data_IF_427255276275
#
_entry.id   IF_427255276275
#
_cell.length_a   1.000
_cell.length_b   1.000
_cell.length_c   1.000
_cell.angle_alpha   90.00
_cell.angle_beta   90.00
_cell.angle_gamma   90.00
#
_symmetry.space_group_name_H-M   'P 1'
#
loop_
_entity.id
_entity.type
_entity.pdbx_description
1 polymer ?
#
# COMPACT_ATOMS: atom_id res chain seq x y z
N UNK A 1 69.83 -26.33 -12.97
CA UNK A 1 68.98 -25.19 -14.35
C UNK A 1 67.42 -25.33 -14.07
N UNK A 2 66.58 -24.65 -13.98
CA UNK A 2 66.73 -22.94 -13.47
C UNK A 2 65.55 -22.77 -12.51
N UNK A 3 65.56 -21.75 -11.57
CA UNK A 3 64.33 -21.31 -11.16
C UNK A 3 63.10 -21.13 -12.21
N UNK A 4 61.79 -20.67 -11.18
CA UNK A 4 61.27 -19.55 -11.40
C UNK A 4 60.02 -20.13 -10.03
N UNK A 5 60.04 -18.93 -8.75
CA UNK A 5 59.04 -18.29 -7.95
C UNK A 5 57.86 -17.66 -9.11
N UNK A 6 56.55 -18.16 -8.86
CA UNK A 6 55.44 -17.29 -9.21
C UNK A 6 55.11 -17.03 -7.15
N UNK A 7 55.15 -16.00 -7.21
CA UNK A 7 54.07 -15.00 -5.49
C UNK A 7 52.94 -14.44 -6.22
N UNK A 8 51.94 -15.33 -5.67
CA UNK A 8 50.38 -15.17 -5.46
C UNK A 8 50.59 -13.59 -5.26
N UNK A 9 50.19 -13.07 -5.26
CA UNK A 9 49.86 -11.96 -5.29
C UNK A 9 48.52 -11.97 -4.40
N UNK A 10 47.70 -11.60 -2.98
CA UNK A 10 47.31 -11.81 -2.75
C UNK A 10 46.38 -10.38 -3.24
N UNK A 11 45.17 -10.65 -4.17
CA UNK A 11 44.12 -8.98 -4.25
C UNK A 11 43.84 -8.92 -2.75
N UNK A 12 44.13 -8.10 -2.37
CA UNK A 12 43.90 -7.41 -1.40
C UNK A 12 42.27 -6.59 -1.94
N UNK A 13 41.16 -7.57 -1.43
CA UNK A 13 39.71 -7.04 -2.14
C UNK A 13 39.53 -5.87 -0.69
N UNK A 14 39.74 -4.79 -1.10
CA UNK A 14 39.40 -3.64 -0.20
C UNK A 14 38.22 -3.68 0.38
N UNK A 15 37.92 -4.46 1.70
CA UNK A 15 36.71 -4.54 2.31
C UNK A 15 36.21 -2.96 2.45
N UNK A 16 34.60 -2.77 1.98
CA UNK A 16 33.96 -1.81 1.70
C UNK A 16 33.97 -1.07 2.68
N UNK A 17 34.33 0.23 2.55
CA UNK A 17 34.39 1.17 3.84
C UNK A 17 33.18 1.40 4.57
N UNK A 18 33.06 0.85 6.13
CA UNK A 18 32.08 0.70 6.50
C UNK A 18 32.51 2.18 7.44
N UNK A 19 31.04 2.58 6.88
CA UNK A 19 30.85 4.56 7.32
C UNK A 19 30.63 3.51 8.74
N UNK A 20 31.68 4.11 9.80
CA UNK A 20 31.43 4.10 10.93
C UNK A 20 30.59 5.13 12.04
N UNK A 21 29.46 5.98 11.22
CA UNK A 21 28.68 7.12 11.88
C UNK A 21 27.71 7.66 10.70
N UNK A 22 26.98 8.50 10.47
CA UNK A 22 25.66 9.17 9.55
C UNK A 22 26.49 10.54 10.14
N UNK A 23 27.19 10.86 10.70
CA UNK A 23 27.37 12.34 11.26
C UNK A 23 28.22 13.67 10.33
N UNK A 24 28.91 12.88 9.49
CA UNK A 24 29.94 13.46 8.15
C UNK A 24 28.33 13.44 6.66
N UNK A 25 27.41 12.72 6.44
CA UNK A 25 26.51 12.92 5.58
C UNK A 25 25.60 13.98 6.37
N UNK A 26 25.33 13.65 7.74
CA UNK A 26 24.20 15.01 8.11
C UNK A 26 24.84 16.37 7.72
N UNK A 27 26.38 16.33 8.42
CA UNK A 27 27.01 17.58 8.32
C UNK A 27 26.86 18.02 6.36
N UNK A 28 26.39 17.16 6.04
CA UNK A 28 26.37 17.85 3.87
C UNK A 28 25.29 17.96 3.51
N UNK A 29 23.93 17.98 5.02
CA UNK A 29 22.99 18.04 4.56
C UNK A 29 22.61 19.80 4.72
N UNK A 30 23.26 20.10 5.89
CA UNK A 30 23.36 21.82 6.44
C UNK A 30 24.11 22.94 4.95
N UNK A 31 24.80 21.93 4.09
CA UNK A 31 25.77 23.07 3.32
C UNK A 31 24.47 23.54 1.95
N UNK A 32 24.80 24.51 1.48
CA UNK A 32 24.08 25.30 0.90
C UNK A 32 23.76 24.56 -0.74
N UNK A 33 24.60 24.30 -0.86
CA UNK A 33 24.78 23.69 -2.43
C UNK A 33 23.59 22.44 -3.08
N UNK A 34 22.64 22.52 -3.33
CA UNK A 34 21.49 21.68 -3.73
C UNK A 34 22.15 20.08 -4.33
N UNK A 35 23.55 20.37 -5.10
CA UNK A 35 24.23 19.09 -5.30
C UNK A 35 24.76 17.88 -4.09
N UNK A 36 25.40 18.70 -3.28
CA UNK A 36 26.07 18.26 -1.92
C UNK A 36 24.67 17.75 -1.01
N UNK A 37 23.81 18.07 -0.79
CA UNK A 37 22.63 18.05 -0.57
C UNK A 37 22.22 16.29 -0.64
N UNK A 38 21.78 16.76 -2.03
CA UNK A 38 21.11 15.25 -3.05
C UNK A 38 22.05 14.18 -2.90
N UNK A 39 23.30 14.23 -3.02
CA UNK A 39 24.37 13.28 -3.06
C UNK A 39 24.50 12.70 -1.58
N UNK A 40 24.33 13.64 -0.22
CA UNK A 40 23.89 13.26 1.20
C UNK A 40 23.23 12.46 1.00
N UNK A 41 21.83 12.99 0.80
CA UNK A 41 20.25 12.09 0.87
C UNK A 41 20.58 10.51 0.47
N UNK A 42 21.25 10.79 -1.20
CA UNK A 42 21.51 9.35 -1.60
C UNK A 42 22.18 8.32 -0.72
N UNK A 43 23.27 8.69 0.18
CA UNK A 43 23.99 7.69 1.01
C UNK A 43 23.14 7.21 2.03
N UNK A 44 22.46 8.61 2.79
CA UNK A 44 21.85 8.16 3.89
C UNK A 44 20.55 7.29 3.79
N UNK A 45 20.12 7.49 2.36
CA UNK A 45 18.97 6.26 2.15
C UNK A 45 18.95 4.78 2.16
N UNK A 46 20.60 4.81 1.95
CA UNK A 46 21.28 3.30 1.67
C UNK A 46 21.38 2.91 3.54
N UNK A 47 21.99 4.00 4.59
CA UNK A 47 22.45 3.72 5.38
C UNK A 47 21.10 3.46 6.66
N UNK A 48 20.11 4.49 6.24
CA UNK A 48 18.88 4.46 7.25
C UNK A 48 18.62 3.21 8.20
N UNK A 49 18.91 1.70 7.42
CA UNK A 49 18.64 0.14 8.75
C UNK A 49 19.38 0.52 9.47
N UNK A 50 20.90 0.83 9.64
CA UNK A 50 21.79 0.39 10.26
C UNK A 50 22.25 2.09 10.92
N UNK A 51 21.82 3.53 11.21
CA UNK A 51 22.33 4.22 11.71
C UNK A 51 20.81 5.31 12.00
N UNK A 52 19.15 4.91 11.38
CA UNK A 52 18.36 4.94 11.85
C UNK A 52 18.15 6.22 13.47
N UNK A 53 18.90 5.96 14.27
CA UNK A 53 18.81 6.76 15.55
C UNK A 53 19.54 8.06 15.14
N UNK A 54 21.01 7.98 14.76
CA UNK A 54 21.35 9.06 14.61
C UNK A 54 20.82 9.85 13.74
N UNK A 55 20.31 9.62 12.40
CA UNK A 55 19.58 10.45 10.99
C UNK A 55 18.21 10.75 11.88
N UNK A 56 17.72 10.46 12.99
CA UNK A 56 16.39 10.62 13.82
C UNK A 56 16.58 11.65 14.21
N UNK A 57 17.85 12.07 14.48
CA UNK A 57 18.28 13.83 15.44
C UNK A 57 18.08 14.89 14.56
N UNK A 58 18.37 14.81 12.72
CA UNK A 58 18.52 15.47 11.85
C UNK A 58 17.26 15.55 11.18
N UNK A 59 16.01 14.45 11.23
CA UNK A 59 15.18 14.93 10.50
C UNK A 59 14.24 15.90 10.70
N UNK A 60 13.82 16.78 11.45
CA UNK A 60 13.72 18.13 11.07
C UNK A 60 14.18 19.05 9.98
N UNK A 61 15.45 18.58 9.64
CA UNK A 61 15.90 19.04 8.24
C UNK A 61 15.83 18.32 7.36
N UNK A 62 15.70 17.35 7.11
CA UNK A 62 14.81 16.14 6.31
C UNK A 62 13.89 16.63 5.64
N UNK A 63 13.02 16.91 6.70
CA UNK A 63 11.80 17.70 6.91
C UNK A 63 11.35 18.92 5.42
N UNK A 64 12.45 19.48 6.36
CA UNK A 64 12.66 21.22 5.33
C UNK A 64 13.06 21.05 4.25
N UNK A 65 13.72 19.93 3.26
CA UNK A 65 14.15 19.89 2.32
C UNK A 65 13.12 18.75 1.35
N UNK A 66 11.75 18.26 1.92
CA UNK A 66 10.30 17.59 1.74
C UNK A 66 9.99 18.79 1.14
N UNK A 67 9.60 19.63 2.13
CA UNK A 67 8.76 20.84 2.26
C UNK A 67 9.13 21.98 1.22
N UNK A 68 10.86 22.15 0.72
CA UNK A 68 11.07 22.87 -0.21
C UNK A 68 10.68 22.38 -1.57
N UNK A 69 9.83 23.44 -2.24
CA UNK A 69 9.69 22.73 -3.51
C UNK A 69 10.24 23.07 -4.77
N UNK A 70 11.67 23.83 -4.18
CA UNK A 70 12.99 23.92 -5.28
C UNK A 70 13.51 23.07 -5.37
N UNK A 71 13.53 22.41 -4.13
CA UNK A 71 14.99 21.81 -3.91
C UNK A 71 14.50 20.28 -5.17
N UNK A 72 15.30 19.81 -6.17
CA UNK A 72 14.93 18.65 -7.15
C UNK A 72 15.16 17.12 -6.57
N UNK A 73 15.88 17.06 -5.68
CA UNK A 73 15.32 15.67 -4.98
C UNK A 73 14.38 15.32 -3.77
N UNK A 74 13.21 16.39 -3.24
CA UNK A 74 12.78 16.80 -2.52
C UNK A 74 11.69 15.21 -2.13
N UNK A 75 11.70 14.39 -3.41
CA UNK A 75 11.18 13.03 -3.30
C UNK A 75 11.85 11.87 -2.70
N UNK A 76 13.38 12.26 -2.54
CA UNK A 76 14.07 11.31 -2.06
C UNK A 76 13.88 11.62 -0.69
N UNK A 77 14.25 12.85 -0.25
CA UNK A 77 14.49 13.28 1.22
C UNK A 77 12.75 12.94 1.87
N UNK A 78 12.03 12.49 1.41
CA UNK A 78 10.58 12.03 1.85
C UNK A 78 10.83 10.16 1.83
N UNK A 79 11.21 9.77 0.82
CA UNK A 79 11.64 8.62 1.20
C UNK A 79 12.66 7.96 2.32
N UNK A 80 13.60 9.23 2.88
CA UNK A 80 14.73 8.91 3.98
C UNK A 80 13.70 9.05 5.01
N UNK A 81 13.25 9.81 5.20
CA UNK A 81 12.26 10.35 6.21
C UNK A 81 11.14 9.29 6.94
N UNK A 82 10.53 9.08 5.64
CA UNK A 82 9.65 7.37 5.46
C UNK A 82 10.43 6.34 6.31
N UNK A 83 11.20 5.79 5.58
CA UNK A 83 12.60 4.78 6.47
C UNK A 83 12.87 5.36 7.68
N UNK A 84 12.81 6.66 8.34
CA UNK A 84 13.10 6.96 9.87
C UNK A 84 12.20 6.62 10.26
N UNK A 85 11.03 7.36 10.26
CA UNK A 85 10.08 6.96 10.66
C UNK A 85 9.20 5.75 10.95
N UNK A 86 9.67 4.85 10.10
CA UNK A 86 9.20 3.33 10.32
C UNK A 86 10.02 2.73 11.05
N UNK A 87 10.90 2.91 11.17
CA UNK A 87 12.38 2.47 12.68
C UNK A 87 11.86 3.01 13.88
N UNK A 88 11.19 4.16 13.77
CA UNK A 88 10.50 5.09 15.14
C UNK A 88 9.63 4.31 15.70
N UNK A 89 8.81 3.47 14.44
CA UNK A 89 7.55 3.08 14.94
C UNK A 89 5.97 4.08 14.27
N UNK A 90 6.36 4.75 14.09
CA UNK A 90 5.56 6.08 13.65
C UNK A 90 4.71 5.44 12.12
N UNK A 91 4.36 4.53 12.10
CA UNK A 91 3.74 4.43 11.06
C UNK A 91 2.87 5.17 10.00
N UNK A 92 1.92 6.22 10.71
CA UNK A 92 1.36 7.35 9.62
C UNK A 92 2.05 7.97 9.02
N UNK A 93 3.13 8.89 9.69
CA UNK A 93 4.17 9.38 9.22
C UNK A 93 4.65 9.22 8.69
N UNK A 94 5.23 7.83 8.69
CA UNK A 94 6.33 6.74 7.78
C UNK A 94 5.55 6.40 6.19
N UNK A 95 3.93 6.16 6.63
CA UNK A 95 2.99 6.08 5.21
C UNK A 95 2.65 7.59 4.76
N UNK A 96 2.49 8.80 5.22
CA UNK A 96 2.49 10.54 4.36
C UNK A 96 3.50 10.34 3.74
N UNK A 97 5.29 10.41 4.29
CA UNK A 97 6.04 10.66 3.78
C UNK A 97 6.60 9.89 2.49
N UNK A 98 6.07 8.39 3.18
CA UNK A 98 6.25 7.43 1.24
C UNK A 98 5.40 7.60 0.49
N UNK A 99 4.14 8.09 1.08
CA UNK A 99 2.92 8.75 -0.35
C UNK A 99 3.38 9.82 -1.27
N UNK A 100 4.59 10.92 0.08
CA UNK A 100 5.03 11.73 -0.62
C UNK A 100 6.55 12.00 -1.73
N UNK A 101 7.16 10.45 -1.51
CA UNK A 101 8.18 10.13 -2.26
C UNK A 101 7.64 9.79 -3.62
N UNK A 102 6.62 9.17 -3.76
CA UNK A 102 5.44 8.61 -5.03
C UNK A 102 6.29 7.44 -6.13
N UNK A 103 7.05 7.76 -6.80
CA UNK A 103 7.85 6.99 -7.77
C UNK A 103 8.94 6.40 -7.09
N UNK A 104 9.67 6.67 -6.41
CA UNK A 104 10.85 6.35 -5.55
C UNK A 104 10.65 5.66 -3.92
N UNK A 105 8.92 5.10 -3.68
CA UNK A 105 8.55 4.39 -3.15
C UNK A 105 8.45 3.01 -3.88
N UNK A 106 8.86 2.28 -3.62
CA UNK A 106 9.21 0.78 -4.83
C UNK A 106 8.43 -0.25 -3.83
N UNK A 107 7.10 -0.52 -4.45
CA UNK A 107 5.94 -1.10 -3.88
C UNK A 107 6.77 -2.83 -4.20
N UNK A 108 7.46 -2.69 -5.32
CA UNK A 108 7.33 -4.82 -5.32
C UNK A 108 9.36 -4.77 -5.08
N UNK A 109 9.67 -3.69 -4.04
CA UNK A 109 11.15 -4.43 -3.25
C UNK A 109 11.08 -5.61 -2.33
N UNK A 110 9.95 -5.64 -1.84
CA UNK A 110 9.87 -7.03 -1.20
C UNK A 110 10.58 -7.37 0.03
N UNK A 111 10.90 -5.37 0.69
CA UNK A 111 10.87 -5.54 2.09
C UNK A 111 10.13 -5.25 2.81
N UNK A 112 10.69 -5.78 4.29
CA UNK A 112 9.77 -5.70 5.78
C UNK A 112 9.19 -4.74 5.58
N UNK A 113 10.08 -3.25 5.39
CA UNK A 113 9.48 -1.70 5.78
C UNK A 113 8.25 -1.49 4.35
N UNK A 114 8.52 -2.19 3.42
CA UNK A 114 7.20 -1.93 1.96
C UNK A 114 6.20 -2.79 3.06
N UNK A 115 6.50 -3.95 2.70
CA UNK A 115 5.19 -4.76 3.67
C UNK A 115 4.77 -4.26 4.82
N UNK A 116 5.43 -3.66 5.33
CA UNK A 116 4.60 -3.09 6.46
C UNK A 116 3.45 -1.69 6.20
N UNK A 117 4.48 -0.89 5.71
CA UNK A 117 3.58 0.42 4.82
C UNK A 117 2.33 -0.01 3.69
N UNK A 118 2.69 -0.86 3.18
CA UNK A 118 1.65 -1.42 2.31
C UNK A 118 0.29 -1.68 3.02
N UNK A 119 0.44 -2.54 4.33
CA UNK A 119 -0.29 -2.77 5.16
C UNK A 119 -1.18 -2.36 6.04
N UNK A 120 -0.47 -0.87 6.31
CA UNK A 120 -0.62 -0.25 6.63
C UNK A 120 -1.70 1.00 6.19
N UNK A 121 -1.27 0.98 4.50
CA UNK A 121 -1.87 1.50 3.33
C UNK A 121 -3.15 1.41 3.38
N UNK A 122 -4.08 0.17 3.72
CA UNK A 122 -4.31 -0.80 3.10
C UNK A 122 -5.72 -0.35 4.15
N UNK A 123 -5.09 -0.66 5.68
CA UNK A 123 -6.02 -0.25 6.75
C UNK A 123 -6.46 1.33 6.73
N UNK A 124 -5.65 1.80 6.18
CA UNK A 124 -6.48 3.43 6.47
C UNK A 124 -7.25 3.60 5.68
N UNK A 125 -6.25 3.36 4.15
CA UNK A 125 -7.73 3.17 3.15
C UNK A 125 -9.00 2.90 3.52
N UNK A 126 -9.38 1.39 3.55
CA UNK A 126 -10.43 1.05 3.94
C UNK A 126 -11.03 1.71 5.36
N UNK A 127 -10.38 2.59 6.62
CA UNK A 127 -11.08 3.08 7.35
C UNK A 127 -11.86 4.22 7.06
N UNK A 128 -11.10 5.18 6.13
CA UNK A 128 -11.62 6.26 5.52
C UNK A 128 -12.66 5.92 4.67
N UNK A 129 -12.72 5.03 3.63
CA UNK A 129 -13.46 4.62 2.79
C UNK A 129 -15.03 4.47 4.02
N UNK A 130 -14.87 3.59 4.73
CA UNK A 130 -16.24 3.41 6.11
C UNK A 130 -16.73 4.78 6.40
N UNK A 131 -15.46 5.52 7.14
CA UNK A 131 -16.40 6.69 7.65
C UNK A 131 -16.49 7.61 6.50
N UNK A 132 -16.28 7.42 5.54
CA UNK A 132 -17.03 8.08 4.82
C UNK A 132 -18.36 7.90 3.77
N UNK A 133 -18.37 6.61 4.10
CA UNK A 133 -20.13 5.88 4.12
C UNK A 133 -20.84 6.16 5.39
N UNK A 134 -20.14 6.07 6.19
CA UNK A 134 -21.14 6.06 7.85
C UNK A 134 -21.77 7.57 7.75
N UNK A 135 -20.37 8.33 7.50
CA UNK A 135 -20.93 10.14 7.17
C UNK A 135 -22.31 10.08 5.94
N UNK A 136 -22.13 9.46 5.00
CA UNK A 136 -23.00 9.76 3.42
C UNK A 136 -24.06 9.29 4.40
N UNK A 137 -24.08 8.13 4.67
CA UNK A 137 -25.55 7.50 5.79
C UNK A 137 -26.19 8.39 7.00
N UNK A 138 -25.53 9.27 7.73
CA UNK A 138 -26.27 10.42 8.51
C UNK A 138 -26.45 10.96 7.90
N UNK A 139 -25.96 11.67 6.84
CA UNK A 139 -26.48 13.00 6.01
C UNK A 139 -27.83 12.47 5.44
N UNK A 140 -27.98 11.21 4.63
CA UNK A 140 -29.29 10.69 4.26
C UNK A 140 -30.06 10.38 5.08
N UNK A 141 -29.80 10.25 6.29
CA UNK A 141 -30.70 10.40 7.65
C UNK A 141 -31.37 11.76 8.18
N UNK A 142 -30.72 12.48 7.50
CA UNK A 142 -31.01 14.03 7.73
C UNK A 142 -30.21 14.55 9.07
N UNK A 143 -29.63 13.86 9.77
CA UNK A 143 -28.33 14.68 10.83
C UNK A 143 -27.69 15.44 10.63
N UNK A 144 -27.23 16.83 11.45
CA UNK A 144 -25.71 17.80 11.10
C UNK A 144 -24.96 17.16 9.77
N UNK A 145 -24.47 17.82 9.45
CA UNK A 145 -23.23 17.45 8.04
C UNK A 145 -21.97 17.90 9.32
N UNK A 146 -21.29 16.31 9.30
CA UNK A 146 -20.10 16.54 9.80
C UNK A 146 -18.96 17.24 8.41
N UNK A 147 -17.62 17.49 8.70
CA UNK A 147 -16.62 17.80 7.92
C UNK A 147 -16.76 16.51 6.65
N UNK A 148 -16.83 17.04 5.42
CA UNK A 148 -16.20 15.73 4.41
C UNK A 148 -15.23 15.23 4.65
N UNK A 149 -15.34 13.77 4.80
CA UNK A 149 -13.58 12.46 4.85
C UNK A 149 -13.25 13.31 3.05
N UNK A 150 -11.95 13.91 3.39
CA UNK A 150 -11.06 13.96 2.28
C UNK A 150 -10.37 12.95 2.69
N UNK A 151 -9.92 12.01 1.45
CA UNK A 151 -9.22 10.87 1.13
C UNK A 151 -7.56 11.63 0.62
N UNK A 152 -6.70 10.89 0.52
CA UNK A 152 -5.57 11.53 0.53
C UNK A 152 -5.31 10.27 -0.92
N UNK A 153 -5.44 11.26 -2.37
CA UNK A 153 -5.39 10.42 -3.33
C UNK A 153 -4.49 9.86 -3.70
N UNK A 154 -3.10 9.92 -3.28
CA UNK A 154 -1.99 9.61 -2.71
C UNK A 154 -2.46 7.83 -3.00
N UNK A 155 -3.36 8.22 -1.56
CA UNK A 155 -3.25 6.82 -0.76
C UNK A 155 -4.39 5.91 -1.98
N UNK A 156 -5.27 6.58 -2.27
CA UNK A 156 -6.18 6.00 -3.24
C UNK A 156 -5.43 5.47 -4.62
N UNK A 157 -4.79 6.03 -4.90
CA UNK A 157 -3.90 5.83 -6.64
C UNK A 157 -2.69 4.57 -5.61
N UNK A 158 -2.46 4.83 -4.36
CA UNK A 158 -1.51 3.26 -4.14
C UNK A 158 -2.58 2.02 -4.02
N UNK A 159 -3.21 1.80 -3.33
CA UNK A 159 -4.01 1.04 -2.91
C UNK A 159 -4.74 0.52 -4.03
N UNK A 160 -5.42 1.19 -4.64
CA UNK A 160 -6.29 1.01 -6.14
C UNK A 160 -5.25 0.48 -7.12
N UNK A 161 -3.93 0.45 -7.32
CA UNK A 161 -2.98 0.00 -7.90
C UNK A 161 -2.59 -1.11 -7.61
N UNK A 162 -2.65 -1.31 -6.38
CA UNK A 162 -2.56 -3.05 -5.81
C UNK A 162 -3.44 -3.74 -5.53
N UNK A 163 -4.77 -3.18 -6.08
CA UNK A 163 -6.45 -4.26 -6.68
C UNK A 163 -6.35 -4.25 -7.38
N UNK A 164 -5.71 -2.96 -8.73
CA UNK A 164 -5.23 -3.85 -9.67
C UNK A 164 -4.38 -4.84 -10.39
N UNK A 165 -3.50 -4.68 -10.12
CA UNK A 165 -2.39 -5.68 -9.74
C UNK A 165 -2.86 -6.88 -9.39
N UNK A 166 -3.73 -6.98 -8.17
CA UNK A 166 -4.53 -8.59 -7.80
C UNK A 166 -5.39 -8.84 -8.80
N UNK A 167 -6.01 -8.08 -9.16
CA UNK A 167 -6.99 -7.93 -10.64
C UNK A 167 -6.20 -8.87 -11.93
N UNK A 168 -5.16 -8.64 -11.88
CA UNK A 168 -4.34 -8.87 -13.53
C UNK A 168 -3.41 -9.77 -13.19
N UNK A 169 -3.21 -10.43 -11.94
CA UNK A 169 -3.13 -11.22 -11.73
C UNK A 169 -3.92 -12.77 -11.44
N UNK A 170 -4.89 -12.45 -11.45
CA UNK A 170 -6.29 -12.80 -11.06
C UNK A 170 -6.29 -13.67 -9.67
N UNK A 171 -5.67 -12.95 -8.66
CA UNK A 171 -5.93 -13.51 -7.38
C UNK A 171 -7.13 -12.09 -6.58
N UNK A 172 -8.43 -12.62 -7.01
CA UNK A 172 -9.55 -12.15 -6.91
C UNK A 172 -10.19 -12.21 -5.76
N UNK A 173 -9.55 -13.21 -4.63
CA UNK A 173 -9.88 -13.09 -3.24
C UNK A 173 -9.28 -11.89 -2.48
N UNK A 174 -8.05 -12.16 -2.63
CA UNK A 174 -7.50 -10.28 -2.16
C UNK A 174 -8.11 -8.94 -2.68
N UNK A 175 -8.20 -9.15 -3.95
CA UNK A 175 -9.05 -7.87 -4.52
C UNK A 175 -10.18 -7.63 -3.94
N UNK A 176 -11.44 -9.15 -3.74
CA UNK A 176 -12.70 -8.63 -3.00
C UNK A 176 -12.39 -8.18 -1.83
N UNK A 177 -11.37 -8.85 -0.98
CA UNK A 177 -11.21 -8.57 0.54
C UNK A 177 -10.48 -7.22 1.19
N UNK A 178 -10.05 -6.89 0.01
CA UNK A 178 -9.73 -4.93 0.42
C UNK A 178 -10.80 -4.02 -0.47
N UNK A 179 -11.66 -4.57 -1.23
CA UNK A 179 -12.87 -3.87 -1.56
C UNK A 179 -13.90 -3.70 -0.96
N UNK A 180 -14.35 -5.04 -0.19
CA UNK A 180 -15.31 -5.74 1.20
C UNK A 180 -14.69 -5.20 1.99
N UNK A 181 -13.40 -4.39 2.88
CA UNK A 181 -13.17 -4.02 3.84
C UNK A 181 -13.47 -2.48 3.95
N UNK A 182 -13.20 -1.52 2.59
CA UNK A 182 -13.49 -0.45 2.27
C UNK A 182 -14.30 -0.25 1.66
N UNK A 183 -15.73 -1.25 1.71
CA UNK A 183 -16.87 -1.12 1.42
C UNK A 183 -17.34 -0.75 -0.04
N UNK A 184 -16.39 -1.03 -1.18
CA UNK A 184 -16.59 -0.48 -2.87
C UNK A 184 -16.85 -1.29 -3.45
N UNK A 185 -18.34 -1.55 -4.03
CA UNK A 185 -19.16 -2.46 -4.21
C UNK A 185 -18.82 -2.02 -6.06
N UNK A 186 -18.47 -1.29 -6.48
CA UNK A 186 -17.95 -0.65 -7.77
C UNK A 186 -16.86 -2.25 -8.13
N UNK A 187 -16.24 -2.40 -7.53
CA UNK A 187 -14.65 -2.60 -7.50
C UNK A 187 -14.90 -4.49 -7.32
N UNK A 188 -16.07 -4.40 -6.52
CA UNK A 188 -16.78 -6.18 -5.93
C UNK A 188 -17.21 -6.49 -7.37
N UNK A 189 -18.30 -5.77 -7.90
CA UNK A 189 -19.02 -5.89 -9.05
C UNK A 189 -18.07 -6.43 -10.30
N UNK A 190 -17.27 -5.54 -10.23
CA UNK A 190 -16.15 -5.67 -11.07
C UNK A 190 -15.83 -6.77 -11.17
N UNK A 191 -14.88 -7.41 -10.11
CA UNK A 191 -14.34 -8.71 -10.01
C UNK A 191 -15.32 -9.88 -10.16
N UNK A 192 -16.42 -9.80 -9.52
CA UNK A 192 -17.33 -11.53 -9.34
C UNK A 192 -17.21 -11.72 -10.95
N UNK A 193 -17.73 -10.11 -11.56
CA UNK A 193 -18.19 -10.52 -13.27
C UNK A 193 -16.79 -10.72 -14.14
N UNK A 194 -15.62 -11.09 -13.77
CA UNK A 194 -14.60 -11.09 -14.24
C UNK A 194 -14.37 -12.49 -14.44
N UNK A 195 -14.69 -13.11 -13.05
CA UNK A 195 -14.49 -14.88 -13.35
C UNK A 195 -15.06 -15.33 -13.97
N UNK A 196 -16.09 -15.17 -14.57
CA UNK A 196 -16.35 -16.81 -15.84
C UNK A 196 -15.65 -16.14 -17.54
N UNK A 197 -14.73 -14.80 -17.30
CA UNK A 197 -14.73 -14.30 -18.60
C UNK A 197 -12.78 -14.70 -18.27
N UNK A 198 -12.03 -14.70 -17.05
CA UNK A 198 -11.03 -15.02 -17.06
C UNK A 198 -10.89 -15.21 -15.55
N UNK A 199 -11.19 -16.88 -15.66
CA UNK A 199 -11.29 -17.22 -14.03
C UNK A 199 -9.67 -17.24 -13.60
N UNK A 200 -9.67 -17.32 -12.00
CA UNK A 200 -8.40 -17.97 -11.28
C UNK A 200 -8.11 -18.56 -11.13
N UNK A 201 -7.30 -19.18 -10.49
CA UNK A 201 -6.75 -20.34 -10.36
C UNK A 201 -7.36 -21.16 -8.92
N UNK A 202 -8.00 -20.76 -8.26
CA UNK A 202 -8.62 -20.89 -7.03
C UNK A 202 -10.09 -21.06 -6.67
N UNK A 203 -10.26 -22.61 -6.12
CA UNK A 203 -11.40 -22.56 -6.31
C UNK A 203 -12.81 -21.49 -6.28
N UNK A 204 -12.51 -20.56 -5.07
CA UNK A 204 -13.65 -19.26 -5.11
C UNK A 204 -13.55 -18.32 -6.31
N UNK A 205 -12.65 -18.83 -7.33
CA UNK A 205 -12.06 -17.59 -8.23
C UNK A 205 -12.56 -18.16 -9.64
N UNK A 206 -12.86 -19.58 -9.64
CA UNK A 206 -12.77 -20.48 -10.96
C UNK A 206 -14.39 -19.76 -11.69
N UNK A 207 -15.26 -19.07 -11.07
CA UNK A 207 -16.42 -18.69 -11.44
C UNK A 207 -17.19 -17.81 -11.12
N UNK A 208 -18.34 -17.31 -11.98
CA UNK A 208 -18.96 -16.37 -10.98
C UNK A 208 -19.55 -16.83 -9.79
N UNK A 209 -19.96 -17.73 -9.94
CA UNK A 209 -20.88 -18.53 -9.04
C UNK A 209 -20.43 -18.76 -7.62
N UNK A 210 -18.88 -19.46 -7.70
CA UNK A 210 -18.04 -19.34 -7.12
C UNK A 210 -17.23 -18.03 -6.09
N UNK A 211 -17.55 -17.31 -6.85
CA UNK A 211 -17.31 -16.36 -6.63
C UNK A 211 -18.43 -15.29 -5.62
N UNK A 212 -19.24 -15.15 -5.83
CA UNK A 212 -20.83 -15.26 -4.96
C UNK A 212 -20.74 -16.37 -3.88
N UNK A 213 -20.29 -17.48 -3.93
CA UNK A 213 -20.17 -18.29 -2.70
C UNK A 213 -19.36 -17.79 -1.61
N UNK A 214 -18.34 -17.68 -2.04
CA UNK A 214 -17.48 -16.79 -1.30
C UNK A 214 -17.94 -15.20 -0.92
N UNK A 215 -18.29 -14.71 -1.53
CA UNK A 215 -19.01 -13.39 -0.71
C UNK A 215 -20.07 -13.24 0.31
N UNK A 216 -20.88 -14.31 -0.02
CA UNK A 216 -21.78 -14.80 0.75
C UNK A 216 -21.24 -15.36 1.99
N UNK A 217 -20.45 -15.95 2.15
CA UNK A 217 -19.35 -16.09 3.13
C UNK A 217 -18.86 -14.45 3.96
N UNK A 218 -18.94 -14.50 3.29
CA UNK A 218 -18.01 -12.94 3.68
C UNK A 218 -19.01 -12.13 4.41
N UNK A 219 -20.16 -11.96 3.71
CA UNK A 219 -21.51 -11.06 4.45
C UNK A 219 -22.14 -11.77 5.54
N UNK A 220 -22.19 -13.01 5.54
CA UNK A 220 -22.44 -13.74 6.87
C UNK A 220 -21.08 -13.81 8.35
N UNK A 221 -19.93 -13.20 7.54
CA UNK A 221 -19.10 -12.86 8.71
C UNK A 221 -19.50 -11.19 9.57
N UNK A 222 -18.97 -11.06 11.01
CA UNK A 222 -19.27 -10.55 11.94
C UNK A 222 -18.85 -9.26 11.48
N UNK A 223 -17.95 -8.99 10.27
CA UNK A 223 -17.50 -7.43 10.06
C UNK A 223 -17.71 -6.55 9.10
N UNK A 224 -19.37 -6.65 8.51
CA UNK A 224 -19.85 -5.79 7.66
C UNK A 224 -21.46 -5.01 8.67
N UNK A 225 -21.44 -3.78 8.03
CA UNK A 225 -22.60 -2.95 8.76
C UNK A 225 -23.81 -4.02 7.93
N UNK A 226 -25.03 -3.20 8.73
CA UNK A 226 -25.86 -4.40 8.43
C UNK A 226 -26.85 -3.53 6.80
N UNK A 227 -26.43 -2.15 6.64
CA UNK A 227 -26.90 -1.41 5.50
C UNK A 227 -25.85 -2.15 3.80
N UNK A 228 -24.46 -2.14 4.28
CA UNK A 228 -23.78 -2.47 3.20
C UNK A 228 -23.99 -4.15 3.15
N UNK A 229 -24.01 -4.90 3.77
CA UNK A 229 -24.33 -6.54 3.47
C UNK A 229 -26.08 -6.48 2.88
N UNK A 230 -26.81 -5.38 3.01
CA UNK A 230 -27.79 -5.30 2.49
C UNK A 230 -27.82 -4.89 0.85
N UNK A 231 -27.02 -4.32 0.84
CA UNK A 231 -26.64 -3.74 -0.97
C UNK A 231 -25.81 -5.10 -1.36
N UNK A 232 -24.79 -5.54 -0.65
CA UNK A 232 -24.06 -6.58 -1.74
C UNK A 232 -25.00 -7.73 -1.94
N UNK A 233 -26.12 -8.28 -0.99
CA UNK A 233 -26.95 -9.09 -1.48
C UNK A 233 -27.87 -8.66 -2.42
N UNK A 234 -28.19 -7.34 -2.82
CA UNK A 234 -28.97 -6.90 -3.38
C UNK A 234 -28.47 -6.88 -5.11
N UNK A 235 -26.97 -6.27 -4.85
CA UNK A 235 -25.77 -6.83 -6.11
C UNK A 235 -26.14 -8.03 -6.62
N UNK A 236 -25.70 -9.04 -5.54
CA UNK A 236 -25.36 -10.34 -5.61
C UNK A 236 -26.71 -10.92 -5.93
N UNK A 237 -28.16 -11.03 -5.94
CA UNK A 237 -29.38 -10.81 -6.53
C UNK A 237 -29.71 -10.90 -7.88
N UNK A 238 -29.05 -9.30 -8.34
CA UNK A 238 -28.64 -8.70 -9.41
C UNK A 238 -28.15 -9.58 -10.48
N UNK A 239 -26.86 -10.01 -10.05
CA UNK A 239 -25.90 -11.01 -10.96
C UNK A 239 -26.15 -12.45 -10.88
N UNK A 240 -27.10 -12.72 -10.13
CA UNK A 240 -27.69 -14.20 -10.08
C UNK A 240 -28.69 -14.43 -11.01
N UNK A 241 -29.30 -13.53 -11.44
CA UNK A 241 -30.59 -13.23 -12.01
C UNK A 241 -29.92 -13.32 -13.45
N UNK A 242 -28.95 -12.76 -13.77
CA UNK A 242 -27.99 -12.30 -15.04
C UNK A 242 -27.20 -13.62 -15.40
N UNK A 243 -27.09 -14.45 -15.17
CA UNK A 243 -25.94 -16.00 -15.17
C UNK A 243 -26.58 -16.11 -16.23
N UNK A 244 -25.55 -17.02 -16.97
CA UNK A 244 -26.14 -17.88 -18.44
C UNK A 244 -27.02 -19.06 -17.88
N UNK A 245 -26.11 -19.51 -16.34
CA UNK A 245 -27.30 -21.16 -16.05
C UNK A 245 -27.31 -20.78 -14.88
N UNK A 246 -28.60 -20.73 -14.42
CA UNK A 246 -29.78 -20.44 -12.93
C UNK A 246 -28.83 -21.40 -11.97
N UNK A 247 -28.53 -20.17 -11.10
CA UNK A 247 -28.24 -21.13 -9.55
C UNK A 247 -29.45 -20.16 -8.59
N UNK A 248 -30.59 -21.38 -8.95
CA UNK A 248 -31.76 -21.31 -7.47
C UNK A 248 -31.69 -20.83 -6.06
N UNK A 249 -29.89 -22.35 -5.99
CA UNK A 249 -29.71 -22.46 -4.54
C UNK A 249 -29.24 -20.65 -3.85
N UNK A 250 -28.47 -20.21 -4.66
CA UNK A 250 -27.49 -19.13 -4.35
C UNK A 250 -28.70 -18.39 -4.81
N UNK A 251 -29.66 -17.81 -5.51
CA UNK A 251 -30.49 -16.47 -5.51
C UNK A 251 -31.30 -16.93 -3.95
N UNK A 252 -31.56 -18.32 -3.73
CA UNK A 252 -32.37 -17.98 -2.42
C UNK A 252 -31.97 -17.99 -1.05
N UNK A 253 -30.77 -18.30 -1.01
CA UNK A 253 -29.78 -18.24 -0.33
C UNK A 253 -29.50 -16.47 0.14
N UNK A 254 -29.24 -16.01 -0.75
CA UNK A 254 -29.31 -14.21 -0.62
C UNK A 254 -30.63 -13.30 -0.61
N UNK A 255 -31.98 -13.93 -0.75
CA UNK A 255 -33.34 -13.49 -0.58
C UNK A 255 -33.77 -13.75 0.66
N UNK A 256 -32.90 -15.05 1.55
CA UNK A 256 -33.61 -15.82 2.81
C UNK A 256 -33.01 -14.50 4.08
N UNK A 257 -32.24 -13.45 3.82
CA UNK A 257 -31.31 -12.55 4.24
C UNK A 257 -31.38 -11.02 4.66
#
# INVERSE_FOLDING_TARGET
RIFFGKSMAAVATMAPVRLTSSVGLLAMLEEDQNEIKSHALTKLNAIVPDFWAEISEALPDIESLYEDEEFPQRKLAALVASKVYYFLGELGDALQYALGAGDLFDVDEGSEYVETLLTKAIDEYCSLFVKKAEQQAKVDAGDASEPEVIIDGRLVTLVERMVESAITRRAYQAAVGISFEAQRLDIIERVVRLCDTAPGELENESSTVAMLGYLFSLCNGNSASRSFRLTILKSMVTIYNELSTPDPLGLVRCLAH
#
